data_IF_238411509039
#
_entry.id   IF_238411509039
#
_cell.length_a   1.000
_cell.length_b   1.000
_cell.length_c   1.000
_cell.angle_alpha   90.00
_cell.angle_beta   90.00
_cell.angle_gamma   90.00
#
_symmetry.space_group_name_H-M   'P 1'
#
loop_
_entity.id
_entity.type
_entity.pdbx_description
1 polymer ?
#
# COMPACT_ATOMS: atom_id res chain seq x y z
N UNK A 1 0.44 14.71 -3.67
CA UNK A 1 -0.05 14.83 -2.48
C UNK A 1 -0.90 15.94 -2.74
N UNK A 2 -1.33 16.73 -1.52
CA UNK A 2 -2.63 17.89 -1.93
C UNK A 2 -1.46 19.47 -2.66
N UNK A 3 -0.27 19.30 -3.57
CA UNK A 3 0.02 20.07 -4.24
C UNK A 3 0.10 19.02 -5.80
N UNK A 4 -0.47 18.34 -5.95
CA UNK A 4 -0.73 17.55 -7.19
C UNK A 4 0.98 16.82 -7.49
N UNK A 5 1.78 16.67 -6.27
CA UNK A 5 2.96 16.28 -6.85
C UNK A 5 2.93 14.16 -6.48
N UNK A 6 3.25 13.50 -7.46
CA UNK A 6 3.17 12.16 -7.21
C UNK A 6 4.54 11.47 -7.25
N UNK A 7 4.86 10.97 -5.63
CA UNK A 7 5.67 9.83 -5.15
C UNK A 7 5.56 8.38 -6.07
N UNK A 8 6.17 8.13 -6.71
CA UNK A 8 5.90 6.29 -6.79
C UNK A 8 6.84 5.32 -6.05
N UNK A 9 6.32 4.44 -5.40
CA UNK A 9 7.39 3.59 -4.64
C UNK A 9 6.95 2.29 -4.81
N UNK A 10 7.95 1.62 -5.39
CA UNK A 10 8.22 -0.07 -6.17
C UNK A 10 9.04 -0.80 -5.07
N UNK A 11 8.67 -2.14 -4.51
CA UNK A 11 9.74 -2.76 -3.95
C UNK A 11 9.03 -4.31 -3.46
N UNK A 12 10.05 -5.43 -3.91
CA UNK A 12 9.90 -6.37 -3.19
C UNK A 12 9.23 -6.72 -2.03
N UNK A 13 7.92 -7.37 -1.63
CA UNK A 13 7.45 -7.33 -0.64
C UNK A 13 6.68 -6.42 0.11
N UNK A 14 6.42 -6.53 1.25
CA UNK A 14 5.69 -5.26 2.00
C UNK A 14 7.29 -5.65 3.19
N UNK A 15 7.11 -4.20 4.08
CA UNK A 15 8.54 -4.26 4.91
C UNK A 15 9.43 -4.89 5.03
N UNK A 16 9.55 -5.38 4.01
CA UNK A 16 10.73 -6.34 3.99
C UNK A 16 10.37 -8.10 3.65
N UNK A 17 9.15 -8.53 3.62
CA UNK A 17 8.22 -9.64 3.96
C UNK A 17 7.50 -9.81 2.78
N UNK A 18 7.64 -11.38 2.13
CA UNK A 18 6.93 -11.49 1.64
C UNK A 18 5.46 -12.88 2.13
N UNK A 19 4.51 -12.49 2.70
CA UNK A 19 3.93 -13.47 3.32
C UNK A 19 3.02 -14.23 2.37
N UNK A 20 2.99 -15.41 2.92
CA UNK A 20 2.24 -16.40 1.97
C UNK A 20 0.96 -16.90 3.05
N UNK A 21 0.05 -16.47 2.69
CA UNK A 21 -1.39 -16.35 3.16
C UNK A 21 -2.51 -17.37 3.02
N UNK A 22 -2.68 -18.04 3.33
CA UNK A 22 -3.64 -19.51 3.52
C UNK A 22 -4.97 -19.24 3.54
N UNK A 23 -5.84 -20.00 3.18
CA UNK A 23 -7.71 -19.03 3.38
C UNK A 23 -7.73 -19.12 4.30
N UNK A 24 -8.16 -17.59 4.98
CA UNK A 24 -8.59 -17.07 6.48
C UNK A 24 -7.52 -16.35 6.95
N UNK A 25 -6.40 -16.47 6.50
CA UNK A 25 -5.21 -15.99 7.21
C UNK A 25 -5.08 -14.32 6.72
N UNK A 26 -4.49 -13.78 7.92
CA UNK A 26 -4.32 -12.27 7.61
C UNK A 26 -3.26 -11.78 8.03
N UNK A 27 -2.25 -10.40 6.77
CA UNK A 27 -0.84 -10.00 7.43
C UNK A 27 -1.25 -9.11 7.63
N UNK A 28 -1.41 -8.51 8.41
CA UNK A 28 -1.18 -6.78 9.20
C UNK A 28 0.56 -6.04 9.03
N UNK A 29 0.63 -4.82 8.55
CA UNK A 29 1.73 -4.18 9.17
C UNK A 29 1.81 -2.53 8.70
N UNK A 30 2.54 -1.76 9.26
CA UNK A 30 2.96 -0.79 9.52
C UNK A 30 3.73 -0.29 9.10
N UNK A 31 3.60 0.66 8.31
CA UNK A 31 4.71 1.19 7.66
C UNK A 31 4.67 2.97 7.32
N UNK A 32 5.29 3.59 6.81
CA UNK A 32 5.53 5.57 7.16
C UNK A 32 5.59 5.76 5.69
N UNK A 33 4.77 6.88 5.30
CA UNK A 33 5.07 7.63 4.33
C UNK A 33 5.05 9.15 4.58
N UNK A 34 6.43 9.93 4.11
CA UNK A 34 6.47 10.95 4.44
C UNK A 34 5.88 12.46 3.45
N UNK A 35 4.82 13.24 3.93
CA UNK A 35 4.26 14.06 3.13
C UNK A 35 4.44 15.57 3.32
N UNK A 36 5.10 16.21 2.28
CA UNK A 36 5.34 17.66 2.44
C UNK A 36 4.10 18.59 2.37
N UNK A 37 2.60 17.75 2.61
CA UNK A 37 1.59 18.65 3.07
C UNK A 37 1.01 18.04 3.84
N UNK A 38 -0.17 18.37 4.53
CA UNK A 38 -0.90 18.11 5.58
C UNK A 38 -2.15 17.29 5.06
N UNK A 39 -2.35 16.76 3.91
CA UNK A 39 -3.43 15.79 3.60
C UNK A 39 -2.89 15.36 2.32
N UNK A 40 -3.06 13.81 1.96
CA UNK A 40 -2.09 13.53 0.95
C UNK A 40 -3.50 12.23 0.30
N UNK A 41 -3.10 11.46 -0.45
CA UNK A 41 -3.90 10.28 -1.16
C UNK A 41 -2.67 9.51 -1.38
N UNK A 42 -2.72 8.18 -0.97
CA UNK A 42 -2.34 6.92 -1.80
C UNK A 42 -3.58 6.00 -2.02
N UNK A 43 -2.80 5.58 -3.03
CA UNK A 43 -2.87 3.78 -4.08
C UNK A 43 -2.23 3.31 -4.69
N UNK A 44 -2.33 1.82 -5.15
CA UNK A 44 -1.51 1.22 -5.30
C UNK A 44 -1.88 -0.08 -5.66
N UNK A 45 -0.88 -1.51 -5.77
CA UNK A 45 -1.05 -2.31 -6.63
C UNK A 45 -0.05 -3.62 -5.70
N UNK A 46 -0.70 -4.35 -4.85
CA UNK A 46 0.37 -5.48 -4.72
C UNK A 46 0.15 -6.54 -6.10
N UNK A 47 1.59 -7.02 -6.06
CA UNK A 47 1.47 -8.01 -7.01
C UNK A 47 1.55 -9.67 -6.65
N UNK A 48 0.74 -9.91 -6.70
CA UNK A 48 0.87 -11.68 -6.02
C UNK A 48 0.78 -12.72 -6.60
N UNK A 49 1.11 -13.72 -6.01
CA UNK A 49 1.32 -15.02 -6.81
C UNK A 49 0.05 -16.23 -6.15
N UNK A 50 -0.38 -17.02 -6.96
CA UNK A 50 -1.38 -18.11 -6.78
C UNK A 50 -0.64 -18.84 -5.91
N UNK A 51 -1.28 -20.58 -5.73
CA UNK A 51 -0.26 -21.47 -5.18
C UNK A 51 -0.19 -22.19 -6.68
N UNK A 52 -0.71 -21.87 -7.61
CA UNK A 52 -0.20 -22.62 -8.91
C UNK A 52 0.97 -21.83 -9.80
N UNK A 53 1.37 -20.90 -8.83
CA UNK A 53 2.09 -19.92 -9.69
C UNK A 53 2.25 -18.82 -10.54
N UNK A 54 0.76 -18.44 -10.67
CA UNK A 54 0.19 -17.41 -11.99
C UNK A 54 0.26 -16.20 -11.12
N UNK A 55 0.43 -15.24 -11.54
CA UNK A 55 0.78 -13.89 -11.20
C UNK A 55 -0.48 -13.31 -11.04
N UNK A 56 -1.20 -12.53 -10.09
CA UNK A 56 -2.25 -11.15 -10.19
C UNK A 56 -1.99 -10.37 -9.55
N UNK A 57 -3.02 -9.34 -9.43
CA UNK A 57 -3.13 -7.67 -9.24
C UNK A 57 -3.78 -7.89 -8.21
N UNK A 58 -3.83 -7.37 -6.73
CA UNK A 58 -4.74 -6.66 -5.49
C UNK A 58 -4.73 -5.45 -5.88
N UNK A 59 -5.75 -4.48 -5.48
CA UNK A 59 -5.72 -3.15 -6.20
C UNK A 59 -6.13 -3.07 -4.26
N UNK A 60 -4.94 -1.63 -4.15
CA UNK A 60 -5.34 -1.07 -2.73
C UNK A 60 -5.92 0.47 -3.18
N UNK A 61 -7.28 0.33 -3.00
CA UNK A 61 -8.04 1.79 -3.64
C UNK A 61 -7.49 2.93 -2.55
N UNK A 62 -7.56 4.14 -3.20
CA UNK A 62 -7.34 5.03 -2.76
C UNK A 62 -8.01 5.81 -1.90
N UNK A 63 -7.06 5.63 -0.41
CA UNK A 63 -7.48 6.38 0.82
C UNK A 63 -6.65 7.77 1.25
N UNK A 64 -7.03 8.47 1.79
CA UNK A 64 -6.31 9.66 2.43
C UNK A 64 -5.93 9.60 3.70
N UNK A 65 -4.76 10.58 3.62
CA UNK A 65 -3.90 10.62 4.67
C UNK A 65 -4.07 12.01 5.07
N UNK A 66 -4.29 12.72 6.27
CA UNK A 66 -4.69 13.95 7.13
C UNK A 66 -4.14 14.07 8.45
N UNK A 67 -3.14 15.03 8.83
CA UNK A 67 -2.98 15.11 10.19
C UNK A 67 -4.21 15.48 11.21
N UNK A 68 -4.11 14.87 12.02
CA UNK A 68 -5.36 14.53 13.04
C UNK A 68 -6.18 16.49 13.62
N UNK A 69 -7.33 16.24 13.16
CA UNK A 69 -8.06 17.46 13.03
C UNK A 69 -8.35 18.14 11.72
N UNK A 70 -7.71 17.77 10.64
CA UNK A 70 -8.29 18.13 9.77
C UNK A 70 -8.31 17.16 8.79
N UNK A 71 -10.37 17.05 8.64
CA UNK A 71 -11.30 16.09 8.36
C UNK A 71 -11.63 16.96 6.85
#
# INVERSE_FOLDING_TARGET
>A
DANGETEEVFGEGVVGEQPVLEPGEMFEYTSGCPLSTPVGTMHGTYQLVDMHGNQFEAEIAPFRLAEPRRV
#
